data_IF_451210623497
#
_entry.id   IF_451210623497
#
_cell.length_a   1.000
_cell.length_b   1.000
_cell.length_c   1.000
_cell.angle_alpha   90.00
_cell.angle_beta   90.00
_cell.angle_gamma   90.00
#
_symmetry.space_group_name_H-M   'P 1'
#
loop_
_entity.id
_entity.type
_entity.pdbx_description
1 polymer ?
#
# COMPACT_ATOMS: atom_id res chain seq x y z
N UNK A 1 -16.47 -2.45 6.19
CA UNK A 1 -16.65 -1.62 5.54
C UNK A 1 -17.77 -0.55 6.01
N UNK A 2 -17.74 0.65 6.49
CA UNK A 2 -18.25 1.62 7.22
C UNK A 2 -18.31 2.89 6.84
N UNK A 3 -19.67 3.48 5.98
CA UNK A 3 -19.79 4.60 5.31
C UNK A 3 -20.86 6.12 6.35
N UNK A 4 -20.66 6.43 6.74
CA UNK A 4 -21.62 7.78 6.56
C UNK A 4 -21.44 9.23 6.47
N UNK A 5 -22.83 10.10 6.00
CA UNK A 5 -22.57 10.88 5.52
C UNK A 5 -22.95 11.71 6.81
N UNK A 6 -22.01 13.09 6.55
CA UNK A 6 -22.16 14.55 7.63
C UNK A 6 -23.68 15.39 7.72
N UNK A 7 -24.43 14.75 8.52
CA UNK A 7 -25.70 15.26 8.59
C UNK A 7 -25.69 16.82 8.87
N UNK A 8 -26.59 17.47 8.32
CA UNK A 8 -26.66 18.92 8.17
C UNK A 8 -25.56 20.01 7.96
N UNK A 9 -24.83 19.28 6.70
CA UNK A 9 -23.52 19.89 5.81
C UNK A 9 -24.07 20.77 5.34
N UNK A 10 -24.38 22.05 5.75
CA UNK A 10 -24.95 23.13 4.52
C UNK A 10 -23.46 23.72 4.18
N UNK A 11 -23.27 23.44 2.87
CA UNK A 11 -21.52 24.53 2.73
C UNK A 11 -22.15 25.73 2.55
N UNK A 12 -21.40 26.85 2.55
CA UNK A 12 -21.39 28.25 2.46
C UNK A 12 -21.93 28.39 0.58
N UNK A 13 -21.88 27.86 -0.04
CA UNK A 13 -22.72 27.90 -1.48
C UNK A 13 -23.47 26.39 -1.09
N UNK A 14 -24.64 27.05 -1.93
CA UNK A 14 -25.71 26.59 -1.77
C UNK A 14 -25.97 25.50 -3.64
N UNK A 15 -25.11 24.43 -3.52
CA UNK A 15 -25.86 23.76 -4.93
C UNK A 15 -27.29 23.10 -4.76
N UNK A 16 -27.48 23.03 -6.77
CA UNK A 16 -28.84 22.66 -6.52
C UNK A 16 -29.20 21.39 -5.26
N UNK A 17 -30.42 21.67 -4.89
CA UNK A 17 -30.88 20.62 -3.34
C UNK A 17 -30.25 20.43 -2.41
N UNK A 18 -28.88 21.64 -2.41
CA UNK A 18 -28.19 21.58 -1.42
C UNK A 18 -27.40 20.21 -1.46
N UNK A 19 -27.47 19.62 -2.77
CA UNK A 19 -26.40 18.36 -3.31
C UNK A 19 -25.23 18.59 -3.01
N UNK A 20 -24.20 17.09 -2.90
CA UNK A 20 -22.71 17.17 -3.64
C UNK A 20 -22.41 16.66 -4.55
N UNK A 21 -21.56 16.82 -5.33
CA UNK A 21 -20.97 15.55 -6.49
C UNK A 21 -20.29 14.78 -5.60
N UNK A 22 -20.37 13.37 -5.73
CA UNK A 22 -19.31 12.34 -4.68
C UNK A 22 -18.97 11.31 -6.15
N UNK A 23 -18.71 11.43 -7.39
CA UNK A 23 -17.95 10.90 -8.45
C UNK A 23 -16.59 10.41 -8.25
N UNK A 24 -15.93 11.50 -8.31
CA UNK A 24 -14.44 11.35 -7.89
C UNK A 24 -14.34 11.60 -6.58
N UNK A 25 -14.31 12.37 -5.61
CA UNK A 25 -13.96 12.57 -4.23
C UNK A 25 -13.55 11.03 -3.70
N UNK A 26 -14.75 10.01 -3.89
CA UNK A 26 -14.23 8.94 -2.97
C UNK A 26 -13.55 7.98 -3.54
N UNK A 27 -12.92 8.04 -5.20
CA UNK A 27 -11.70 7.07 -5.26
C UNK A 27 -10.46 7.31 -5.03
N UNK A 28 -10.03 8.62 -4.45
CA UNK A 28 -8.60 9.04 -3.99
C UNK A 28 -9.04 8.86 -2.49
N UNK A 29 -9.64 8.05 -1.58
CA UNK A 29 -10.25 7.47 -0.15
C UNK A 29 -9.49 6.39 -0.59
N UNK A 30 -9.55 5.73 -1.36
CA UNK A 30 -9.10 4.43 -1.91
C UNK A 30 -7.68 4.25 -1.69
N UNK A 31 -6.51 5.40 -1.54
CA UNK A 31 -5.46 5.26 -1.32
C UNK A 31 -5.01 5.20 0.23
N UNK A 32 -5.87 5.29 1.20
CA UNK A 32 -5.85 5.07 2.43
C UNK A 32 -5.37 3.54 2.41
N UNK A 33 -6.04 2.65 1.94
CA UNK A 33 -5.43 1.13 1.40
C UNK A 33 -4.06 0.99 1.60
N UNK A 34 -3.54 1.44 0.26
CA UNK A 34 -2.18 1.54 -0.45
C UNK A 34 -1.07 2.30 0.88
N UNK A 35 -1.08 3.22 1.71
CA UNK A 35 -1.10 4.10 2.52
C UNK A 35 -0.95 2.94 3.81
N UNK A 36 -1.75 2.56 3.86
CA UNK A 36 -2.18 1.44 5.25
C UNK A 36 -1.33 0.33 4.63
N UNK A 37 -1.10 -0.47 3.20
CA UNK A 37 0.02 -1.03 3.03
C UNK A 37 1.46 -1.20 3.35
N UNK A 38 1.35 0.25 2.66
CA UNK A 38 3.09 0.70 2.82
C UNK A 38 3.67 0.49 4.40
N UNK A 39 3.04 1.42 5.63
CA UNK A 39 3.16 1.34 6.55
C UNK A 39 3.61 0.01 6.91
N UNK A 40 2.32 -1.14 7.06
CA UNK A 40 2.34 -2.63 7.19
C UNK A 40 3.54 -3.30 6.78
N UNK A 41 4.34 -3.13 5.57
CA UNK A 41 5.52 -3.09 5.31
C UNK A 41 6.75 -3.04 5.90
N UNK A 42 6.37 -1.53 6.03
CA UNK A 42 7.45 -1.02 6.83
C UNK A 42 7.54 -1.52 8.20
N UNK A 43 6.55 -1.61 9.19
CA UNK A 43 6.60 -2.24 10.22
C UNK A 43 7.43 -3.62 10.12
N UNK A 44 6.65 -4.46 9.17
CA UNK A 44 7.27 -5.76 9.16
C UNK A 44 9.14 -5.54 8.48
N UNK A 45 9.61 -4.75 7.68
CA UNK A 45 10.81 -4.73 7.58
C UNK A 45 11.91 -4.37 8.78
N UNK A 46 11.03 -3.60 9.63
CA UNK A 46 11.78 -2.99 10.63
C UNK A 46 11.79 -4.17 11.69
N UNK A 47 10.85 -5.38 12.24
CA UNK A 47 11.20 -6.73 12.88
C UNK A 47 12.54 -7.20 12.17
N UNK A 48 12.56 -7.09 11.33
CA UNK A 48 13.69 -7.64 10.41
C UNK A 48 14.79 -7.16 10.54
N UNK A 49 15.01 -5.70 11.32
CA UNK A 49 16.33 -5.17 11.41
C UNK A 49 16.84 -4.13 10.32
N UNK A 50 16.05 -4.19 8.90
CA UNK A 50 16.03 -3.51 8.17
C UNK A 50 15.18 -2.21 7.77
N UNK A 51 16.04 -1.18 6.93
CA UNK A 51 15.35 0.36 7.00
C UNK A 51 13.72 0.81 6.75
N UNK A 52 13.19 1.40 7.10
CA UNK A 52 11.78 2.01 7.14
C UNK A 52 11.62 2.75 6.04
N UNK A 53 12.29 3.11 5.27
CA UNK A 53 12.02 3.83 3.49
C UNK A 53 11.64 3.16 2.46
N UNK A 54 11.05 2.29 2.84
CA UNK A 54 10.24 1.74 1.12
C UNK A 54 9.38 1.86 0.85
N UNK A 55 9.41 1.92 -0.56
CA UNK A 55 8.86 2.96 -1.55
C UNK A 55 7.91 1.50 -1.84
N UNK A 56 6.91 1.34 -1.53
CA UNK A 56 5.85 0.74 -2.37
C UNK A 56 5.34 1.04 -3.54
N UNK A 57 5.54 0.66 -4.51
CA UNK A 57 4.96 1.06 -6.05
C UNK A 57 3.69 0.45 -6.20
N UNK A 58 3.18 1.27 -7.23
CA UNK A 58 1.57 0.98 -7.38
C UNK A 58 1.55 0.59 -8.64
N UNK A 59 0.98 -0.70 -8.77
CA UNK A 59 -0.34 -1.35 -8.11
C UNK A 59 0.15 -2.23 -7.27
N UNK A 60 -0.60 -1.81 -5.64
CA UNK A 60 0.35 -3.13 -4.68
C UNK A 60 -0.21 -4.55 -4.84
N UNK A 61 0.54 -5.26 -5.62
CA UNK A 61 0.06 -6.48 -5.74
C UNK A 61 0.52 -7.53 -5.03
N UNK A 62 0.28 -8.27 -4.58
CA UNK A 62 1.15 -9.05 -3.21
C UNK A 62 2.24 -9.82 -3.70
N UNK A 63 2.98 -10.10 -5.10
CA UNK A 63 3.80 -10.18 -5.00
C UNK A 63 5.06 -8.96 -4.86
N UNK A 64 4.56 -8.05 -4.96
CA UNK A 64 5.53 -7.22 -4.95
C UNK A 64 5.44 -6.83 -3.33
N UNK A 65 4.16 -7.06 -2.39
CA UNK A 65 4.36 -6.74 -0.96
C UNK A 65 5.05 -7.52 -0.51
N UNK A 66 5.15 -9.14 -1.22
CA UNK A 66 6.03 -10.09 -0.51
C UNK A 66 7.47 -9.82 -0.32
N UNK A 67 7.60 -9.58 -1.37
CA UNK A 67 9.09 -9.20 -1.56
C UNK A 67 9.65 -7.92 -1.10
N UNK A 68 8.73 -6.71 -0.98
CA UNK A 68 8.86 -5.54 -0.33
C UNK A 68 9.11 -5.82 1.45
N UNK A 69 8.27 -7.12 1.58
CA UNK A 69 8.70 -7.77 3.60
C UNK A 69 10.21 -8.22 3.72
N UNK A 70 11.17 -8.31 3.09
CA UNK A 70 12.34 -8.65 3.41
C UNK A 70 12.72 -10.12 4.33
N UNK A 71 12.81 -11.22 4.41
CA UNK A 71 12.77 -11.89 4.93
C UNK A 71 13.50 -13.19 5.61
N UNK A 72 13.60 -14.32 6.00
CA UNK A 72 14.77 -15.48 5.94
C UNK A 72 14.15 -15.87 4.38
N UNK A 73 12.92 -16.41 4.22
CA UNK A 73 12.92 -17.05 2.84
C UNK A 73 12.99 -16.36 1.63
N UNK A 74 13.35 -15.07 1.60
CA UNK A 74 13.62 -13.95 0.66
C UNK A 74 15.16 -14.44 0.14
N UNK A 75 15.88 -13.79 1.50
CA UNK A 75 17.04 -14.57 1.79
C UNK A 75 17.99 -16.04 1.20
N UNK A 76 17.29 -17.10 1.27
CA UNK A 76 17.38 -18.25 0.83
C UNK A 76 16.95 -18.39 -0.62
N UNK A 77 16.27 -17.61 -0.93
CA UNK A 77 15.68 -17.50 -2.69
C UNK A 77 16.86 -16.80 -3.14
N UNK A 78 17.16 -15.78 -2.78
CA UNK A 78 18.24 -15.15 -3.89
C UNK A 78 19.56 -15.67 -3.42
N UNK A 79 19.97 -16.48 -2.03
CA UNK A 79 21.84 -17.52 -2.03
C UNK A 79 21.42 -18.37 -3.02
N UNK A 80 20.24 -19.33 -3.31
CA UNK A 80 20.11 -20.23 -4.81
C UNK A 80 20.13 -19.91 -6.17
N UNK A 81 19.68 -18.50 -6.15
CA UNK A 81 20.30 -17.79 -7.43
C UNK A 81 21.61 -17.56 -7.27
N UNK A 82 22.26 -17.23 -6.77
CA UNK A 82 23.63 -17.11 -6.68
C UNK A 82 24.44 -18.34 -6.75
N UNK A 83 24.48 -19.66 -6.26
CA UNK A 83 24.82 -20.55 -6.72
C UNK A 83 24.78 -20.88 -7.44
N UNK A 84 23.51 -20.99 -8.64
CA UNK A 84 23.03 -21.48 -9.52
C UNK A 84 23.72 -20.70 -10.88
N UNK A 85 24.19 -19.33 -10.77
CA UNK A 85 24.77 -18.75 -11.46
C UNK A 85 25.94 -19.35 -11.88
N UNK A 86 26.71 -19.86 -10.69
CA UNK A 86 28.14 -20.17 -10.30
C UNK A 86 28.20 -21.76 -11.48
N UNK A 87 27.30 -22.42 -11.24
CA UNK A 87 27.41 -23.58 -12.04
C UNK A 87 27.23 -23.66 -13.64
N UNK A 88 26.75 -22.61 -14.14
CA UNK A 88 26.68 -22.38 -15.75
C UNK A 88 28.13 -22.30 -16.50
N UNK A 89 28.75 -23.40 -16.87
CA UNK A 89 29.81 -23.75 -18.02
C UNK A 89 29.78 -22.79 -19.20
#
# INVERSE_FOLDING_TARGET
>A
FNVTLLKDAKGERRPLYSSKGIGEPPLLLAASVHLALREAVNAARKDHGLSDNYQLECPATPEIIRMGCDGPIVKKVDGIKENNQSIKF
#
